data_IF_546806298126
#
_entry.id   IF_546806298126
#
_cell.length_a   1.000
_cell.length_b   1.000
_cell.length_c   1.000
_cell.angle_alpha   90.00
_cell.angle_beta   90.00
_cell.angle_gamma   90.00
#
_symmetry.space_group_name_H-M   'P 1'
#
loop_
_entity.id
_entity.type
_entity.pdbx_description
1 polymer ?
#
# COMPACT_ATOMS: atom_id res chain seq x y z
N UNK A 1 15.23 -0.51 7.57
CA UNK A 1 14.41 0.40 6.06
C UNK A 1 14.10 -0.97 5.54
N UNK A 2 12.29 -1.18 5.51
CA UNK A 2 11.55 -2.25 5.09
C UNK A 2 10.36 -2.24 5.10
N UNK A 3 9.75 -1.12 5.63
CA UNK A 3 8.07 -1.16 6.07
C UNK A 3 7.39 -0.82 5.06
N UNK A 4 7.92 -0.39 3.55
CA UNK A 4 6.97 -0.40 1.99
C UNK A 4 6.94 -1.50 1.30
N UNK A 5 7.47 -2.59 1.83
CA UNK A 5 7.29 -3.48 0.87
C UNK A 5 5.86 -4.11 0.54
N UNK A 6 5.07 -4.14 1.30
CA UNK A 6 3.82 -4.80 1.73
C UNK A 6 3.21 -3.72 0.16
N UNK A 7 3.32 -2.79 0.14
CA UNK A 7 2.35 -1.93 -0.91
C UNK A 7 2.65 -1.95 -2.07
N UNK A 8 3.72 -2.26 -2.61
CA UNK A 8 4.30 -2.26 -3.35
C UNK A 8 3.52 -3.43 -4.62
N UNK A 9 3.77 -4.44 -3.73
CA UNK A 9 3.30 -5.89 -3.79
C UNK A 9 1.64 -5.62 -4.62
N UNK A 10 0.84 -5.03 -3.46
CA UNK A 10 -0.64 -4.91 -3.29
C UNK A 10 -0.83 -3.87 -5.17
N UNK A 11 0.02 -3.14 -5.26
CA UNK A 11 -0.12 -1.91 -6.87
C UNK A 11 0.28 -2.90 -7.77
N UNK A 12 1.30 -3.45 -7.82
CA UNK A 12 1.46 -4.73 -8.79
C UNK A 12 0.08 -6.14 -9.05
N UNK A 13 -0.18 -6.40 -8.15
CA UNK A 13 -1.20 -7.16 -8.12
C UNK A 13 -2.56 -6.47 -8.90
N UNK A 14 -3.10 -5.25 -8.75
CA UNK A 14 -3.78 -4.41 -9.16
C UNK A 14 -3.60 -4.11 -10.75
N UNK A 15 -2.25 -3.59 -10.81
CA UNK A 15 -1.45 -3.82 -12.55
C UNK A 15 -2.33 -4.96 -13.01
N UNK A 16 -1.82 -6.26 -12.87
CA UNK A 16 -1.87 -7.47 -13.39
C UNK A 16 -3.78 -7.50 -13.14
N UNK A 17 -4.54 -7.09 -12.28
CA UNK A 17 -6.15 -7.26 -12.19
C UNK A 17 -6.55 -6.53 -13.89
N UNK A 18 -6.19 -5.12 -13.64
CA UNK A 18 -6.58 -4.37 -15.03
C UNK A 18 -5.84 -4.69 -16.33
N UNK A 19 -4.75 -5.22 -16.50
CA UNK A 19 -4.56 -5.99 -17.39
C UNK A 19 -5.51 -7.21 -18.04
N UNK A 20 -5.51 -8.01 -17.21
CA UNK A 20 -6.59 -8.94 -17.25
C UNK A 20 -7.85 -8.91 -17.26
N UNK A 21 -8.34 -7.83 -16.49
CA UNK A 21 -10.02 -7.17 -16.93
C UNK A 21 -9.66 -6.83 -18.53
N UNK A 22 -8.51 -5.82 -18.75
CA UNK A 22 -8.85 -5.56 -20.53
C UNK A 22 -8.59 -6.89 -21.48
N UNK A 23 -7.72 -7.71 -21.05
CA UNK A 23 -7.65 -8.56 -21.46
C UNK A 23 -8.65 -9.69 -22.44
N UNK A 24 -9.83 -9.42 -20.65
CA UNK A 24 -11.07 -10.34 -21.08
C UNK A 24 -12.06 -9.42 -21.78
N UNK A 25 -11.95 -8.46 -21.66
CA UNK A 25 -13.11 -7.63 -22.61
C UNK A 25 -12.72 -7.66 -23.94
N UNK A 26 -11.72 -7.63 -24.55
CA UNK A 26 -11.02 -7.82 -25.61
C UNK A 26 -11.15 -9.07 -26.16
N UNK A 27 -10.92 -10.32 -25.26
CA UNK A 27 -11.44 -11.46 -25.60
C UNK A 27 -13.50 -11.29 -25.85
N UNK A 28 -14.11 -11.14 -24.91
CA UNK A 28 -15.43 -10.62 -25.29
C UNK A 28 -15.73 -10.23 -26.28
N UNK A 29 -15.42 -9.04 -26.60
CA UNK A 29 -15.44 -8.04 -27.81
C UNK A 29 -15.04 -9.48 -29.33
N UNK A 30 -13.98 -10.09 -29.47
CA UNK A 30 -13.92 -10.79 -30.14
C UNK A 30 -14.35 -12.40 -30.49
N UNK A 31 -15.10 -12.65 -29.64
CA UNK A 31 -16.20 -13.39 -29.01
C UNK A 31 -15.27 -15.04 -28.78
N UNK A 32 -14.11 -14.44 -28.28
CA UNK A 32 -12.95 -15.84 -28.24
C UNK A 32 -13.33 -16.44 -26.56
N UNK A 33 -13.96 -18.04 -26.97
CA UNK A 33 -13.96 -18.57 -25.92
C UNK A 33 -12.81 -18.89 -24.76
N UNK A 34 -13.70 -18.67 -23.72
CA UNK A 34 -12.67 -18.62 -22.34
C UNK A 34 -12.85 -17.07 -21.49
N UNK A 35 -13.14 -15.75 -22.19
CA UNK A 35 -13.38 -14.70 -21.45
C UNK A 35 -13.88 -14.79 -20.46
N UNK A 36 -14.52 -15.52 -19.77
CA UNK A 36 -15.17 -15.48 -18.31
C UNK A 36 -14.40 -16.02 -17.33
N UNK A 37 -13.62 -17.69 -17.95
CA UNK A 37 -12.37 -17.53 -16.94
C UNK A 37 -11.60 -16.67 -16.68
N UNK A 38 -11.45 -15.70 -17.89
CA UNK A 38 -9.75 -14.66 -17.73
C UNK A 38 -10.56 -13.89 -16.93
N UNK A 39 -11.89 -13.05 -16.71
CA UNK A 39 -13.20 -12.21 -15.90
C UNK A 39 -12.77 -12.43 -14.54
N UNK A 40 -12.86 -14.04 -14.10
CA UNK A 40 -13.11 -14.81 -12.93
C UNK A 40 -11.66 -14.35 -12.35
N UNK A 41 -10.79 -15.18 -13.26
CA UNK A 41 -9.32 -14.73 -12.55
C UNK A 41 -8.64 -13.55 -12.18
N UNK A 42 -9.51 -12.16 -13.29
CA UNK A 42 -9.24 -10.64 -12.60
C UNK A 42 -9.81 -10.30 -11.27
N UNK A 43 -11.12 -11.00 -10.89
CA UNK A 43 -12.01 -10.63 -10.01
C UNK A 43 -10.87 -11.33 -9.11
N UNK A 44 -10.50 -12.34 -8.87
CA UNK A 44 -9.75 -12.42 -7.87
C UNK A 44 -8.65 -12.39 -7.68
N UNK A 45 -7.86 -11.76 -8.27
CA UNK A 45 -6.81 -10.72 -8.39
C UNK A 45 -6.77 -9.43 -8.08
N UNK A 46 -8.20 -8.85 -7.98
CA UNK A 46 -8.79 -7.58 -7.49
C UNK A 46 -9.04 -7.94 -5.91
N UNK A 47 -9.74 -9.08 -5.83
CA UNK A 47 -10.20 -9.22 -4.40
C UNK A 47 -8.75 -9.61 -3.46
N UNK A 48 -7.98 -10.49 -4.15
CA UNK A 48 -6.38 -10.28 -3.31
C UNK A 48 -5.56 -9.09 -3.03
N UNK A 49 -5.74 -7.89 -4.06
CA UNK A 49 -4.86 -6.77 -3.94
C UNK A 49 -5.57 -6.01 -2.83
N UNK A 50 -7.13 -5.94 -2.91
CA UNK A 50 -7.64 -5.07 -1.61
C UNK A 50 -7.16 -6.18 -0.12
N UNK A 51 -7.46 -7.21 -0.40
CA UNK A 51 -6.99 -8.12 1.02
C UNK A 51 -5.53 -7.64 1.24
N UNK A 52 -4.59 -7.61 0.72
CA UNK A 52 -2.95 -7.11 0.72
C UNK A 52 -2.90 -5.75 1.25
N UNK A 53 -3.89 -4.86 0.39
CA UNK A 53 -4.15 -3.15 1.13
C UNK A 53 -4.56 -3.00 2.05
N UNK A 54 -5.93 -3.82 2.73
CA UNK A 54 -6.57 -3.74 3.48
C UNK A 54 -5.52 -4.43 4.88
N UNK A 55 -5.09 -5.14 4.79
CA UNK A 55 -4.02 -5.72 5.70
C UNK A 55 -3.60 -4.98 6.63
N UNK A 56 -2.50 -3.84 6.26
CA UNK A 56 -1.96 -2.89 6.66
C UNK A 56 -2.60 -1.91 7.72
N UNK A 57 -3.49 -1.67 7.43
CA UNK A 57 -4.68 -0.46 7.66
C UNK A 57 -5.08 -1.20 8.62
N UNK A 58 -5.95 -2.26 9.13
CA UNK A 58 -6.42 -3.12 9.60
C UNK A 58 -5.15 -3.35 11.02
N UNK A 59 -3.97 -3.83 10.39
CA UNK A 59 -3.06 -3.82 11.38
C UNK A 59 -2.55 -3.17 12.28
N UNK A 60 -2.41 -1.60 11.43
CA UNK A 60 -2.06 -0.24 12.39
C UNK A 60 -3.07 -0.03 13.31
N UNK A 61 -4.32 -0.36 13.22
CA UNK A 61 -5.42 0.24 13.93
C UNK A 61 -4.96 -0.54 15.42
N UNK A 62 -4.33 -2.09 15.27
CA UNK A 62 -4.24 -2.30 16.69
C UNK A 62 -2.82 -2.13 17.31
N UNK A 63 -1.96 -1.67 16.05
CA UNK A 63 -0.48 -1.82 16.94
C UNK A 63 -0.62 -0.32 17.69
N UNK A 64 -1.61 0.67 17.86
CA UNK A 64 -2.06 1.58 18.34
C UNK A 64 -2.53 1.34 19.61
N UNK A 65 -3.20 0.54 19.75
CA UNK A 65 -3.95 -0.59 21.01
C UNK A 65 -2.85 -0.95 22.21
N UNK A 66 -1.78 -1.64 21.22
CA UNK A 66 -0.56 -1.99 22.39
C UNK A 66 0.34 -0.82 22.88
N UNK A 67 -0.13 0.35 23.28
CA UNK A 67 0.47 0.93 24.04
C UNK A 67 1.53 1.34 24.62
N UNK A 68 2.45 1.35 23.66
CA UNK A 68 3.86 2.22 23.22
C UNK A 68 3.44 3.54 22.89
N UNK A 69 3.32 4.48 24.41
CA UNK A 69 3.75 5.43 24.63
C UNK A 69 4.98 6.02 24.07
N UNK A 70 4.99 6.04 22.47
CA UNK A 70 5.86 7.24 21.30
C UNK A 70 6.42 8.43 23.18
N UNK A 71 6.93 7.80 23.76
CA UNK A 71 7.79 8.97 24.74
C UNK A 71 8.51 9.79 23.56
N UNK A 72 7.78 11.41 23.02
CA UNK A 72 8.05 11.93 21.95
C UNK A 72 8.75 12.99 22.98
N UNK A 73 10.20 12.03 23.38
CA UNK A 73 11.25 12.91 23.97
C UNK A 73 11.28 14.32 22.72
N UNK A 74 11.00 15.43 23.91
CA UNK A 74 11.31 16.98 23.09
C UNK A 74 12.80 16.77 22.51
N UNK A 75 12.79 16.87 21.01
CA UNK A 75 14.19 17.50 20.29
C UNK A 75 14.18 18.47 21.10
N UNK A 76 15.73 18.38 21.98
CA UNK A 76 16.09 19.38 22.50
C UNK A 76 15.84 20.50 21.53
N UNK A 77 15.92 21.87 21.58
CA UNK A 77 16.11 22.95 21.47
C UNK A 77 17.25 23.42 21.45
N UNK A 78 18.59 23.13 19.94
CA UNK A 78 19.77 23.20 20.01
C UNK A 78 19.75 24.39 20.23
N UNK A 79 20.81 24.48 21.14
CA UNK A 79 21.39 26.50 22.14
C UNK A 79 21.73 27.25 20.69
N UNK A 80 20.96 28.24 20.40
CA UNK A 80 21.22 28.90 19.76
C UNK A 80 22.63 29.94 20.33
N UNK A 81 23.63 29.68 20.14
CA UNK A 81 25.15 29.97 20.54
C UNK A 81 24.36 31.55 20.43
N UNK A 82 24.27 32.59 21.46
CA UNK A 82 24.68 33.70 21.34
C UNK A 82 26.08 34.18 21.55
N UNK A 83 26.92 34.65 20.13
CA UNK A 83 27.47 35.20 19.97
C UNK A 83 27.76 36.69 20.54
N UNK A 84 28.06 36.54 21.57
CA UNK A 84 28.20 37.93 22.39
C UNK A 84 29.39 38.63 21.73
N UNK A 85 29.34 39.76 21.00
CA UNK A 85 30.06 40.46 20.39
C UNK A 85 30.28 41.32 21.43
N UNK A 86 31.34 40.95 21.92
CA UNK A 86 32.05 42.01 23.44
C UNK A 86 33.02 42.80 22.50
N UNK A 87 32.76 43.74 22.43
CA UNK A 87 33.44 45.43 21.32
C UNK A 87 34.87 45.25 22.35
#
# INVERSE_FOLDING_TARGET
MIKHLKLTKAIVAVVLGIVALIAAKIMEANKVEGNQAVLAISGILFIASALIFLYPIVFAKKADRDGKKVELKPAAKEPIEQTVNAS
#
